data_IF_981216839065
#
_entry.id   IF_981216839065
#
_cell.length_a   1.000
_cell.length_b   1.000
_cell.length_c   1.000
_cell.angle_alpha   90.00
_cell.angle_beta   90.00
_cell.angle_gamma   90.00
#
_symmetry.space_group_name_H-M   'P 1'
#
loop_
_entity.id
_entity.type
_entity.pdbx_description
1 polymer ?
#
# COMPACT_ATOMS: atom_id res chain seq x y z
N UNK A 1 7.03 -25.85 -97.67
CA UNK A 1 6.21 -26.97 -96.77
C UNK A 1 5.72 -26.50 -95.84
N UNK A 2 4.33 -26.60 -96.01
CA UNK A 2 3.46 -27.75 -95.96
C UNK A 2 3.11 -29.11 -95.02
N UNK A 3 2.17 -29.10 -94.47
CA UNK A 3 1.34 -30.12 -93.35
C UNK A 3 1.39 -29.97 -92.29
N UNK A 4 0.22 -29.36 -91.42
CA UNK A 4 -0.37 -30.74 -90.69
C UNK A 4 -0.98 -31.66 -90.91
N UNK A 5 -1.51 -32.62 -90.36
CA UNK A 5 -2.14 -33.09 -89.73
C UNK A 5 -2.25 -34.36 -88.24
N UNK A 6 -2.96 -35.43 -87.82
CA UNK A 6 -4.71 -35.06 -87.60
C UNK A 6 -5.08 -35.53 -86.52
N UNK A 7 -6.05 -35.47 -85.53
CA UNK A 7 -7.21 -35.55 -85.12
C UNK A 7 -7.27 -36.99 -84.36
N UNK A 8 -7.84 -36.78 -83.20
CA UNK A 8 -9.01 -37.91 -82.02
C UNK A 8 -8.38 -38.72 -81.55
N UNK A 9 -8.40 -39.58 -80.32
CA UNK A 9 -10.11 -39.61 -79.86
C UNK A 9 -10.05 -40.12 -78.29
N UNK A 10 -11.22 -39.31 -78.11
CA UNK A 10 -11.74 -39.63 -76.33
C UNK A 10 -11.15 -40.91 -75.52
N UNK A 11 -10.72 -40.47 -74.07
CA UNK A 11 -10.60 -41.57 -73.46
C UNK A 11 -11.12 -40.91 -71.87
N UNK A 12 -11.91 -41.99 -70.91
CA UNK A 12 -12.94 -41.15 -69.81
C UNK A 12 -12.51 -41.79 -68.81
N UNK A 13 -12.36 -40.83 -67.39
CA UNK A 13 -12.36 -41.65 -65.94
C UNK A 13 -11.39 -42.10 -65.52
N UNK A 14 -10.17 -41.60 -64.43
CA UNK A 14 -10.01 -42.12 -62.98
C UNK A 14 -9.82 -40.57 -62.15
N UNK A 15 -9.70 -41.09 -61.13
CA UNK A 15 -9.90 -39.97 -59.87
C UNK A 15 -8.87 -40.41 -58.62
N UNK A 16 -7.68 -39.86 -58.42
CA UNK A 16 -6.63 -39.21 -57.30
C UNK A 16 -6.96 -38.10 -56.78
N UNK A 17 -6.86 -37.83 -55.75
CA UNK A 17 -6.63 -36.81 -54.94
C UNK A 17 -5.76 -36.95 -54.32
N UNK A 18 -4.62 -35.56 -54.60
CA UNK A 18 -3.36 -35.44 -54.03
C UNK A 18 -2.85 -34.18 -52.80
N UNK A 19 -3.47 -34.08 -51.76
CA UNK A 19 -3.39 -32.93 -50.87
C UNK A 19 -2.18 -32.64 -50.53
N UNK A 20 -1.41 -31.74 -51.33
CA UNK A 20 -0.24 -31.01 -50.70
C UNK A 20 -0.40 -29.95 -49.19
N UNK A 21 -0.18 -29.72 -48.54
CA UNK A 21 -0.05 -29.36 -47.11
C UNK A 21 1.42 -27.95 -47.23
N UNK A 22 0.64 -26.93 -47.90
CA UNK A 22 1.10 -25.49 -47.85
C UNK A 22 1.39 -25.42 -45.98
N UNK A 23 2.39 -24.89 -45.78
CA UNK A 23 3.35 -24.88 -44.57
C UNK A 23 3.24 -23.03 -44.28
N UNK A 24 1.81 -22.70 -43.51
CA UNK A 24 1.61 -21.25 -43.22
C UNK A 24 2.92 -20.77 -42.27
N UNK A 25 3.65 -19.85 -42.64
CA UNK A 25 4.83 -18.98 -41.75
C UNK A 25 3.71 -18.96 -40.68
N UNK A 26 4.15 -19.13 -39.35
CA UNK A 26 3.44 -18.34 -38.16
C UNK A 26 3.66 -16.88 -37.64
N UNK A 27 2.80 -16.18 -37.77
CA UNK A 27 2.75 -14.59 -36.91
C UNK A 27 3.05 -14.61 -35.70
N UNK A 28 4.27 -13.82 -35.76
CA UNK A 28 4.57 -13.51 -34.28
C UNK A 28 3.51 -13.28 -33.44
N UNK A 29 2.97 -13.64 -33.06
CA UNK A 29 1.88 -12.44 -32.11
C UNK A 29 2.97 -11.79 -31.17
N UNK A 30 2.61 -10.60 -30.98
CA UNK A 30 3.21 -9.83 -30.06
C UNK A 30 1.94 -9.71 -28.70
N UNK A 31 2.72 -10.52 -27.54
CA UNK A 31 1.49 -10.44 -26.59
C UNK A 31 1.86 -9.39 -25.56
N UNK A 32 0.79 -8.89 -25.74
CA UNK A 32 0.20 -7.74 -24.57
C UNK A 32 0.55 -8.62 -23.76
N UNK A 33 0.99 -7.59 -22.35
CA UNK A 33 0.98 -7.80 -21.21
C UNK A 33 -0.19 -8.34 -20.41
N UNK A 34 -0.97 -9.69 -20.57
CA UNK A 34 -2.23 -9.86 -19.77
C UNK A 34 -2.04 -9.28 -18.27
N UNK A 35 -2.16 -8.35 -17.42
CA UNK A 35 -2.00 -7.84 -16.27
C UNK A 35 -2.91 -8.48 -15.61
N UNK A 36 -1.56 -9.20 -14.37
CA UNK A 36 -2.41 -10.07 -13.31
C UNK A 36 -4.26 -10.04 -12.62
N UNK A 37 -4.39 -10.57 -12.89
CA UNK A 37 -6.16 -10.17 -11.93
C UNK A 37 -5.59 -9.69 -10.62
N UNK A 38 -5.26 -9.04 -10.33
CA UNK A 38 -4.79 -8.92 -8.60
C UNK A 38 -6.16 -8.74 -8.18
N UNK A 39 -6.92 -10.06 -7.51
CA UNK A 39 -8.20 -10.29 -7.29
C UNK A 39 -8.76 -9.27 -5.60
N UNK A 40 -7.45 -8.47 -5.14
CA UNK A 40 -7.66 -7.89 -3.54
C UNK A 40 -7.05 -6.92 -3.80
N UNK A 41 -6.61 -6.37 -2.59
CA UNK A 41 -5.76 -4.59 -2.27
C UNK A 41 -4.46 -5.25 -1.96
N UNK A 42 -3.33 -5.02 -2.73
CA UNK A 42 -1.58 -5.51 -2.49
C UNK A 42 -1.39 -4.07 -1.55
N UNK A 43 -0.73 -4.23 -0.87
CA UNK A 43 0.41 -4.01 -0.17
C UNK A 43 1.63 -3.36 -1.01
N UNK A 44 1.77 -1.92 -0.75
CA UNK A 44 3.29 -1.51 -1.52
C UNK A 44 4.16 -0.59 -0.59
N UNK A 45 5.80 -1.08 -0.54
CA UNK A 45 6.10 -0.22 0.15
C UNK A 45 7.13 0.80 -0.43
N UNK A 46 7.63 1.88 -0.16
CA UNK A 46 8.63 2.73 -0.90
C UNK A 46 9.93 1.85 -0.63
N UNK A 47 10.32 2.32 -2.25
CA UNK A 47 11.83 1.69 -2.12
C UNK A 47 12.46 2.65 -1.90
N UNK A 48 14.03 2.76 -1.72
CA UNK A 48 15.04 3.81 -1.14
C UNK A 48 15.26 5.03 -2.07
N UNK A 49 15.10 4.49 -3.23
CA UNK A 49 14.95 5.67 -4.34
C UNK A 49 13.92 6.78 -3.95
N UNK A 50 12.80 6.66 -3.30
CA UNK A 50 11.71 7.60 -2.98
C UNK A 50 12.31 8.57 -1.87
N UNK A 51 11.76 10.08 -2.78
CA UNK A 51 12.69 11.40 -2.04
C UNK A 51 11.61 12.21 -2.16
N UNK A 52 11.41 13.08 -1.39
CA UNK A 52 10.95 14.43 -0.64
C UNK A 52 11.61 15.47 -0.89
N UNK A 53 11.17 16.08 -2.02
CA UNK A 53 11.79 17.28 -2.50
C UNK A 53 11.07 18.99 -2.14
N UNK A 54 11.67 19.57 -1.62
CA UNK A 54 10.44 21.31 -1.31
C UNK A 54 11.73 22.22 -1.81
N UNK A 55 11.07 23.41 -2.93
CA UNK A 55 12.04 24.39 -2.88
C UNK A 55 11.58 24.91 -4.05
N UNK A 56 13.20 25.58 -4.88
CA UNK A 56 12.58 26.02 -6.04
C UNK A 56 12.89 24.97 -7.70
N UNK A 57 11.97 24.71 -8.41
CA UNK A 57 12.64 24.18 -9.42
C UNK A 57 13.06 25.83 -11.02
N UNK A 58 13.11 24.63 -11.92
CA UNK A 58 13.10 25.71 -13.24
C UNK A 58 11.81 26.44 -13.36
N UNK A 59 11.94 27.95 -13.92
CA UNK A 59 12.59 28.26 -14.61
C UNK A 59 12.80 29.00 -13.22
N UNK A 60 12.85 28.96 -11.91
CA UNK A 60 13.44 29.79 -10.52
C UNK A 60 14.82 29.74 -10.32
N UNK A 61 14.97 28.61 -10.18
CA UNK A 61 16.76 28.11 -10.09
C UNK A 61 17.07 28.88 -8.86
N UNK A 62 16.49 28.90 -7.88
CA UNK A 62 16.41 28.98 -6.42
C UNK A 62 17.06 27.61 -6.28
N UNK A 63 18.17 27.09 -4.99
CA UNK A 63 18.17 25.25 -4.55
C UNK A 63 17.01 25.10 -3.87
N UNK A 64 16.73 23.52 -4.16
CA UNK A 64 16.45 23.00 -3.21
C UNK A 64 16.19 23.44 -1.91
N UNK A 65 15.21 23.53 -1.28
CA UNK A 65 15.71 24.04 0.17
C UNK A 65 15.63 22.78 0.72
N UNK A 66 14.54 22.06 1.01
CA UNK A 66 14.51 20.46 1.73
C UNK A 66 14.87 19.04 0.72
N UNK A 67 15.51 18.42 1.19
CA UNK A 67 15.34 16.85 0.46
C UNK A 67 15.73 16.00 1.47
N UNK A 68 14.89 14.85 1.81
CA UNK A 68 14.75 14.06 2.26
C UNK A 68 14.56 12.53 1.24
N UNK A 69 14.97 11.22 2.06
CA UNK A 69 14.17 9.63 1.98
C UNK A 69 12.92 9.62 2.36
N UNK A 70 12.30 9.11 1.61
CA UNK A 70 10.88 9.19 2.29
C UNK A 70 11.15 7.07 2.63
N UNK A 71 9.99 7.17 3.64
CA UNK A 71 10.20 5.12 4.32
C UNK A 71 8.49 4.91 4.02
N UNK A 72 7.96 3.97 3.97
CA UNK A 72 6.46 3.67 4.30
C UNK A 72 5.51 2.78 3.36
N UNK A 73 4.02 2.87 3.38
CA UNK A 73 3.28 1.87 2.40
C UNK A 73 2.69 2.59 2.11
N UNK A 74 1.44 2.13 1.27
CA UNK A 74 0.32 2.25 1.00
C UNK A 74 -0.36 1.50 0.23
N UNK A 75 -1.60 1.19 0.08
CA UNK A 75 -2.70 0.19 -0.88
C UNK A 75 -2.86 0.63 -2.46
N UNK A 76 -2.53 -0.40 -3.09
CA UNK A 76 -3.15 -0.81 -4.34
C UNK A 76 -4.16 -1.79 -4.43
N UNK A 77 -5.45 -0.62 -4.22
CA UNK A 77 -6.81 -1.48 -4.65
C UNK A 77 -6.82 -2.39 -6.05
N UNK A 78 -8.44 -3.45 -6.37
CA UNK A 78 -8.07 -3.68 -7.47
C UNK A 78 -8.32 -2.99 -8.88
N UNK A 79 -7.63 -3.24 -9.95
CA UNK A 79 -7.89 -2.04 -11.05
C UNK A 79 -9.26 -2.55 -11.96
N UNK A 80 -9.40 -0.86 -12.43
CA UNK A 80 -11.29 -0.99 -13.29
C UNK A 80 -10.26 -1.01 -14.22
N UNK A 81 -10.28 -2.00 -15.18
CA UNK A 81 -9.96 -1.56 -17.32
C UNK A 81 -11.32 -0.63 -18.27
N UNK A 82 -10.97 0.68 -18.08
CA UNK A 82 -12.15 1.30 -19.20
C UNK A 82 -12.52 1.15 -20.40
N UNK A 83 -11.25 0.35 -21.18
CA UNK A 83 -10.84 0.03 -22.46
C UNK A 83 -9.76 0.41 -23.03
N UNK A 84 -8.92 1.27 -22.72
CA UNK A 84 -8.06 1.85 -22.69
C UNK A 84 -6.60 1.71 -21.53
N UNK A 85 -6.93 1.98 -20.54
CA UNK A 85 -6.66 2.45 -18.88
C UNK A 85 -7.06 1.46 -18.06
N UNK A 86 -6.44 0.23 -17.06
CA UNK A 86 -6.86 0.16 -16.10
C UNK A 86 -6.23 1.11 -14.50
N UNK A 87 -7.67 1.49 -14.34
CA UNK A 87 -7.28 2.46 -13.19
C UNK A 87 -7.79 1.85 -11.81
N UNK A 88 -6.08 1.69 -10.72
CA UNK A 88 -6.80 1.27 -9.49
C UNK A 88 -6.71 2.48 -8.45
N UNK A 89 -7.58 2.24 -7.53
CA UNK A 89 -7.40 2.80 -6.30
C UNK A 89 -5.72 3.03 -5.16
N UNK A 90 -5.48 3.91 -5.25
CA UNK A 90 -4.31 4.13 -4.34
C UNK A 90 -5.19 4.84 -2.86
N UNK A 91 -4.87 4.04 -1.49
CA UNK A 91 -5.75 4.25 -0.77
C UNK A 91 -4.38 3.94 0.62
N UNK A 92 -5.06 4.61 1.84
CA UNK A 92 -3.92 4.02 3.26
C UNK A 92 -2.20 4.23 3.11
N UNK A 93 -2.38 5.70 2.23
CA UNK A 93 -1.00 6.60 2.08
C UNK A 93 -0.46 6.79 3.90
N UNK A 94 0.61 5.57 4.05
CA UNK A 94 1.21 6.24 5.48
C UNK A 94 3.38 6.62 5.24
N UNK A 95 3.41 7.29 4.87
CA UNK A 95 4.64 7.50 4.36
C UNK A 95 5.47 8.64 5.58
N UNK A 96 6.54 8.54 5.60
CA UNK A 96 7.64 9.22 6.99
C UNK A 96 8.61 9.91 5.49
N UNK A 97 8.57 10.88 6.48
CA UNK A 97 10.08 11.58 5.67
C UNK A 97 11.02 12.46 7.06
N UNK A 98 11.86 12.40 7.03
CA UNK A 98 12.50 12.87 7.53
C UNK A 98 13.32 14.30 7.74
N UNK A 99 12.46 15.53 8.00
CA UNK A 99 12.53 17.03 8.02
C UNK A 99 13.33 17.48 8.73
N UNK A 100 14.78 17.98 8.36
CA UNK A 100 15.15 18.65 9.55
C UNK A 100 15.94 17.39 10.71
N UNK A 101 15.49 16.66 10.91
CA UNK A 101 15.83 15.60 11.78
C UNK A 101 14.39 15.34 12.54
N UNK A 102 13.36 15.95 11.88
CA UNK A 102 11.93 15.58 12.59
C UNK A 102 10.94 14.45 11.20
N UNK A 103 10.58 13.26 11.93
CA UNK A 103 9.68 12.65 10.97
C UNK A 103 8.35 13.33 11.02
N UNK A 104 8.27 13.89 10.22
CA UNK A 104 7.32 14.28 9.10
C UNK A 104 6.26 13.21 8.54
N UNK A 105 5.06 12.92 8.70
CA UNK A 105 3.82 12.17 8.64
C UNK A 105 3.51 12.54 6.71
N UNK A 106 3.14 11.51 6.00
CA UNK A 106 2.04 12.02 4.63
C UNK A 106 1.38 10.77 4.53
N UNK A 107 0.27 11.43 4.72
CA UNK A 107 -0.86 10.45 4.25
C UNK A 107 -2.01 11.16 3.14
N UNK A 108 -2.76 10.00 2.90
CA UNK A 108 -4.19 10.39 1.88
C UNK A 108 -4.61 9.16 1.22
N UNK A 109 -4.03 9.39 -0.49
CA UNK A 109 -4.65 8.18 -1.11
C UNK A 109 -5.24 9.38 -2.90
N UNK A 110 -5.68 8.44 -3.48
CA UNK A 110 -6.26 8.34 -4.82
C UNK A 110 -6.22 7.58 -6.15
N UNK A 111 -5.52 7.61 -7.14
CA UNK A 111 -5.65 6.89 -8.14
C UNK A 111 -4.31 6.87 -9.14
N UNK A 112 -3.92 5.63 -9.19
CA UNK A 112 -3.10 5.09 -10.43
C UNK A 112 -3.66 4.80 -11.91
N UNK A 113 -2.73 5.19 -13.00
CA UNK A 113 -3.59 4.36 -13.92
C UNK A 113 -2.23 4.15 -15.16
N UNK A 114 -2.48 2.83 -15.61
CA UNK A 114 -1.53 2.00 -16.51
C UNK A 114 -2.39 1.42 -18.07
N UNK A 115 -1.77 2.24 -18.66
CA UNK A 115 -2.80 1.36 -20.26
C UNK A 115 -1.70 2.16 -21.66
N UNK A 116 -2.97 2.30 -22.33
CA UNK A 116 -2.76 2.83 -23.44
C UNK A 116 -2.71 2.06 -24.51
N UNK A 117 -2.94 2.92 -26.06
CA UNK A 117 -3.22 1.61 -27.40
C UNK A 117 -1.91 1.20 -28.00
N UNK A 118 -1.18 2.34 -28.34
CA UNK A 118 0.19 2.23 -28.90
C UNK A 118 1.47 2.32 -28.19
N UNK A 119 1.32 2.32 -26.48
CA UNK A 119 2.25 2.62 -26.03
C UNK A 119 1.86 3.23 -24.36
N UNK A 120 2.87 2.08 -23.28
CA UNK A 120 2.66 2.15 -22.13
C UNK A 120 2.29 3.42 -21.89
N UNK A 121 1.23 4.14 -21.31
CA UNK A 121 0.98 5.18 -20.50
C UNK A 121 1.03 5.41 -18.94
N UNK A 122 1.46 6.15 -18.03
CA UNK A 122 1.29 6.10 -16.49
C UNK A 122 0.79 7.23 -15.73
N UNK A 123 0.24 7.21 -14.90
CA UNK A 123 -0.28 8.29 -14.48
C UNK A 123 -0.34 8.07 -12.46
N UNK A 124 0.15 8.93 -11.82
CA UNK A 124 -0.04 8.63 -10.23
C UNK A 124 -0.68 9.99 -9.80
N UNK A 125 -2.06 10.20 -9.73
CA UNK A 125 -2.60 11.72 -9.05
C UNK A 125 -3.18 11.29 -7.38
N UNK A 126 -2.71 11.92 -6.47
CA UNK A 126 -2.61 11.51 -4.92
C UNK A 126 -3.30 12.87 -4.68
N UNK A 127 -4.24 13.11 -3.54
CA UNK A 127 -4.45 13.89 -2.62
C UNK A 127 -3.81 13.88 -0.92
N UNK A 128 -2.61 14.60 -1.03
CA UNK A 128 -2.12 14.01 0.09
C UNK A 128 -1.81 15.53 1.29
N UNK A 129 -1.76 15.09 2.66
CA UNK A 129 -1.59 15.95 3.68
C UNK A 129 0.30 15.70 3.95
N UNK A 130 0.82 16.75 4.37
CA UNK A 130 2.30 16.89 4.85
C UNK A 130 2.32 17.20 5.78
N UNK A 131 2.56 16.35 6.89
CA UNK A 131 2.28 17.00 8.23
C UNK A 131 0.62 17.94 8.82
N UNK A 132 0.65 18.78 9.20
CA UNK A 132 -0.16 19.49 9.37
C UNK A 132 -0.44 20.87 8.16
N UNK A 133 -0.04 20.89 7.32
CA UNK A 133 -0.27 21.16 6.03
C UNK A 133 -1.78 21.15 5.12
N UNK A 134 -2.29 21.87 4.62
CA UNK A 134 -3.62 21.59 3.94
C UNK A 134 -3.29 20.03 3.58
N UNK A 135 -4.21 19.42 2.79
CA UNK A 135 -4.74 17.89 1.44
C UNK A 135 -4.14 18.91 0.46
N UNK A 136 -2.77 18.71 -0.60
CA UNK A 136 -2.57 19.85 -1.70
C UNK A 136 -2.84 18.42 -2.81
N UNK A 137 -3.06 18.35 -4.14
CA UNK A 137 -3.06 17.35 -5.07
C UNK A 137 -1.94 17.59 -5.75
N UNK A 138 -1.31 15.78 -5.33
CA UNK A 138 -0.04 15.73 -6.14
C UNK A 138 -0.39 15.08 -7.56
N UNK A 139 0.26 15.47 -8.51
CA UNK A 139 0.19 14.75 -9.54
C UNK A 139 1.52 14.03 -10.77
N UNK A 140 1.86 13.33 -11.41
CA UNK A 140 2.87 13.64 -12.37
C UNK A 140 2.75 13.75 -13.58
N UNK A 141 0.80 14.22 -14.47
CA UNK A 141 0.52 13.58 -15.45
C UNK A 141 0.67 12.52 -16.41
N UNK A 142 -0.15 12.49 -17.56
CA UNK A 142 0.00 11.50 -18.17
C UNK A 142 1.40 10.73 -18.57
N UNK A 143 1.98 9.96 -18.09
CA UNK A 143 3.66 10.22 -18.65
C UNK A 143 3.57 8.96 -20.26
N UNK A 144 4.44 8.92 -20.75
CA UNK A 144 4.75 7.70 -21.29
C UNK A 144 6.15 6.92 -21.60
N UNK A 145 5.59 5.56 -21.73
CA UNK A 145 6.88 4.56 -21.12
C UNK A 145 6.66 4.57 -19.29
N UNK A 146 7.32 3.65 -19.33
CA UNK A 146 7.64 3.33 -17.57
C UNK A 146 9.52 3.23 -17.18
N UNK A 147 9.74 3.58 -16.14
CA UNK A 147 11.24 3.14 -15.74
C UNK A 147 11.80 2.20 -15.15
N UNK A 148 9.98 1.12 -14.83
CA UNK A 148 10.33 -0.35 -13.93
C UNK A 148 9.22 -1.10 -14.52
N UNK A 149 9.33 -1.95 -14.57
CA UNK A 149 8.23 -3.10 -14.74
C UNK A 149 6.92 -2.85 -14.08
N UNK A 150 5.60 -3.01 -14.25
CA UNK A 150 4.85 -3.44 -13.77
C UNK A 150 4.60 -4.95 -13.22
N UNK A 151 4.33 -4.86 -11.69
CA UNK A 151 4.02 -4.24 -10.63
C UNK A 151 4.66 -3.13 -10.16
N UNK A 152 6.22 -3.34 -10.53
CA UNK A 152 6.95 -2.26 -9.80
C UNK A 152 6.23 -0.57 -10.17
N UNK A 153 6.79 0.07 -9.45
CA UNK A 153 5.59 2.01 -9.77
C UNK A 153 7.06 2.36 -9.26
N UNK A 154 7.40 3.73 -10.61
CA UNK A 154 8.56 4.42 -10.14
C UNK A 154 8.12 6.16 -10.90
N UNK A 155 7.11 7.16 -10.24
CA UNK A 155 6.72 7.91 -10.68
C UNK A 155 7.49 9.67 -9.80
N UNK A 156 7.26 10.12 -10.37
CA UNK A 156 7.80 11.75 -10.23
C UNK A 156 5.81 12.15 -10.09
N UNK A 157 5.89 12.95 -8.51
CA UNK A 157 4.51 13.63 -8.67
C UNK A 157 4.54 15.19 -7.97
N UNK A 158 3.96 15.92 -8.39
CA UNK A 158 4.07 17.36 -7.94
C UNK A 158 2.79 18.19 -8.02
N UNK A 159 3.42 19.43 -7.51
CA UNK A 159 1.43 20.04 -6.76
C UNK A 159 1.33 21.25 -8.34
N UNK A 160 2.99 21.69 -8.73
CA UNK A 160 2.82 22.09 -9.26
C UNK A 160 3.86 22.29 -10.48
N UNK A 161 3.75 20.41 -11.29
CA UNK A 161 4.25 20.20 -12.72
C UNK A 161 6.27 20.59 -12.37
N UNK A 162 6.59 20.72 -11.29
CA UNK A 162 8.00 20.54 -10.88
C UNK A 162 8.73 22.38 -11.54
N UNK A 163 7.40 23.63 -11.34
CA UNK A 163 7.51 24.57 -11.86
C UNK A 163 7.97 25.58 -10.54
N UNK A 164 8.77 26.47 -10.68
CA UNK A 164 9.09 27.17 -9.62
C UNK A 164 9.12 26.78 -8.34
N UNK A 165 8.91 27.44 -7.49
CA UNK A 165 8.35 26.77 -5.73
C UNK A 165 7.42 25.72 -6.06
N UNK A 166 7.71 24.76 -5.60
CA UNK A 166 6.77 23.19 -5.61
C UNK A 166 7.27 22.29 -4.18
N UNK A 167 6.60 21.69 -4.17
CA UNK A 167 6.60 20.06 -3.35
C UNK A 167 6.70 18.74 -4.33
N UNK A 168 7.45 17.93 -4.38
CA UNK A 168 7.65 17.33 -5.46
C UNK A 168 8.52 15.85 -4.49
N UNK A 169 7.80 14.25 -4.72
CA UNK A 169 7.80 13.03 -4.53
C UNK A 169 8.27 12.50 -5.42
N UNK A 170 9.10 11.92 -5.28
CA UNK A 170 9.80 10.90 -6.19
C UNK A 170 9.62 9.89 -5.30
N UNK A 171 8.51 8.96 -5.95
CA UNK A 171 7.92 7.78 -5.46
C UNK A 171 8.19 6.19 -6.50
N UNK A 172 9.12 5.62 -5.71
CA UNK A 172 9.45 4.26 -6.44
C UNK A 172 8.78 3.57 -5.55
N UNK A 173 7.96 2.52 -5.51
CA UNK A 173 7.01 1.61 -5.07
C UNK A 173 7.08 -0.08 -5.19
N UNK A 174 7.74 -0.78 -4.74
CA UNK A 174 7.44 -2.36 -5.09
C UNK A 174 5.98 -2.78 -3.69
N UNK A 175 5.65 -4.19 -4.63
CA UNK A 175 4.78 -5.10 -3.71
C UNK A 175 5.54 -5.72 -2.76
N UNK A 176 4.96 -5.79 -1.55
CA UNK A 176 5.60 -6.32 -0.79
C UNK A 176 5.02 -8.14 -0.66
N UNK A 177 6.61 -8.76 -0.51
CA UNK A 177 6.85 -10.05 -0.49
C UNK A 177 5.83 -10.50 0.62
N UNK A 178 5.12 -11.62 0.68
CA UNK A 178 4.31 -12.17 1.78
C UNK A 178 5.12 -13.06 2.74
N UNK A 179 6.44 -13.03 2.65
CA UNK A 179 7.40 -13.07 3.76
C UNK A 179 7.50 -11.84 4.79
N UNK A 180 7.71 -10.60 4.26
CA UNK A 180 7.79 -9.77 4.86
C UNK A 180 6.03 -8.94 5.45
N UNK A 181 5.45 -9.82 5.28
CA UNK A 181 4.18 -9.10 5.99
C UNK A 181 3.70 -10.34 7.44
N UNK A 182 3.63 -9.85 8.46
CA UNK A 182 4.20 -10.58 9.60
C UNK A 182 2.95 -9.95 10.40
N UNK A 183 1.98 -11.43 10.44
CA UNK A 183 0.61 -10.82 10.32
C UNK A 183 0.01 -11.07 12.15
N UNK A 184 -0.20 -10.02 12.82
CA UNK A 184 -0.73 -9.72 14.22
C UNK A 184 -2.26 -10.14 14.34
N UNK A 185 -2.26 -10.49 15.82
CA UNK A 185 -3.95 -10.42 16.37
C UNK A 185 -3.66 -10.10 17.50
N UNK A 186 -5.17 -8.97 17.84
CA UNK A 186 -5.01 -8.85 19.49
C UNK A 186 -5.14 -9.62 20.11
N UNK A 187 -4.93 -9.60 21.42
CA UNK A 187 -5.28 -10.57 22.52
C UNK A 187 -5.88 -9.72 23.55
N UNK A 188 -5.79 -11.35 24.49
CA UNK A 188 -7.87 -10.99 25.29
C UNK A 188 -6.92 -9.77 26.34
N UNK A 189 -7.77 -8.94 26.89
CA UNK A 189 -7.39 -7.77 27.87
C UNK A 189 -7.23 -6.33 26.35
N UNK A 190 -7.26 -6.56 25.61
CA UNK A 190 -7.29 -5.26 24.77
C UNK A 190 -8.58 -4.31 24.83
N UNK A 191 -8.34 -3.10 25.03
CA UNK A 191 -9.47 -2.14 25.64
C UNK A 191 -9.55 -0.99 24.80
N UNK A 192 -10.80 -0.61 24.76
CA UNK A 192 -11.19 0.95 24.32
C UNK A 192 -11.73 1.64 25.30
N UNK A 193 -11.41 2.79 25.60
CA UNK A 193 -12.10 4.02 26.37
C UNK A 193 -12.28 5.24 26.14
N UNK A 194 -13.32 5.96 26.43
CA UNK A 194 -13.37 7.40 25.86
C UNK A 194 -13.92 7.79 27.56
N UNK A 195 -13.66 9.20 27.43
CA UNK A 195 -14.57 9.89 28.41
C UNK A 195 -12.96 10.95 29.25
N UNK A 196 -13.44 11.62 30.38
CA UNK A 196 -11.93 12.51 30.84
C UNK A 196 -11.70 11.68 32.06
N UNK A 197 -10.19 11.77 31.45
CA UNK A 197 -8.86 11.15 32.57
C UNK A 197 -8.24 12.43 32.64
N UNK A 198 -7.29 12.10 33.94
CA UNK A 198 -6.60 13.56 34.44
C UNK A 198 -7.77 14.15 35.78
N UNK A 199 -7.27 15.57 35.16
CA UNK A 199 -8.12 16.49 36.08
C UNK A 199 -9.36 16.84 35.79
N UNK A 200 -10.03 16.61 34.75
CA UNK A 200 -11.58 17.36 33.97
C UNK A 200 -12.40 16.50 34.83
N UNK A 201 -13.40 16.87 34.73
CA UNK A 201 -14.46 16.44 35.60
C UNK A 201 -15.81 16.03 34.83
N UNK A 202 -15.51 15.53 34.10
CA UNK A 202 -16.60 14.10 32.94
C UNK A 202 -16.89 12.90 33.36
N UNK A 203 -17.58 11.86 33.34
CA UNK A 203 -18.04 10.69 33.30
C UNK A 203 -16.25 10.18 32.02
N UNK A 204 -16.10 8.97 32.93
CA UNK A 204 -15.21 8.05 32.69
C UNK A 204 -16.02 6.88 31.83
N UNK A 205 -16.09 6.59 30.79
CA UNK A 205 -16.90 5.33 29.94
C UNK A 205 -16.15 4.01 30.20
N UNK A 206 -17.10 3.06 30.18
CA UNK A 206 -16.51 1.37 30.64
C UNK A 206 -15.47 1.31 29.19
N UNK A 207 -14.30 0.63 29.89
CA UNK A 207 -13.14 -0.10 28.94
C UNK A 207 -14.31 -0.94 28.46
N UNK A 208 -14.13 -1.25 27.09
CA UNK A 208 -14.88 -2.43 26.06
C UNK A 208 -13.48 -2.72 25.39
N UNK A 209 -13.88 -4.29 25.39
CA UNK A 209 -12.70 -5.21 25.05
C UNK A 209 -13.26 -5.06 23.06
N UNK A 210 -11.68 -5.24 22.81
CA UNK A 210 -11.32 -4.94 20.82
C UNK A 210 -10.83 -6.63 20.54
N UNK A 211 -11.73 -7.01 19.41
CA UNK A 211 -11.00 -8.18 19.12
C UNK A 211 -10.57 -7.59 17.55
N UNK A 212 -9.56 -8.26 16.80
CA UNK A 212 -9.23 -8.53 15.29
C UNK A 212 -7.58 -8.41 15.40
N UNK A 213 -7.49 -7.90 14.03
CA UNK A 213 -5.61 -8.19 13.48
C UNK A 213 -5.20 -6.90 12.64
N UNK A 214 -4.28 -6.95 12.86
CA UNK A 214 -3.52 -6.14 11.43
C UNK A 214 -1.97 -7.09 11.35
N UNK A 215 -1.71 -6.26 10.19
CA UNK A 215 -0.06 -6.84 9.92
C UNK A 215 1.11 -5.58 9.93
N UNK A 216 2.15 -6.55 10.90
CA UNK A 216 3.39 -5.17 10.18
C UNK A 216 4.19 -6.00 8.95
N UNK A 217 4.85 -4.34 8.43
CA UNK A 217 5.18 -4.70 7.21
C UNK A 217 6.52 -3.97 7.56
N UNK A 218 7.90 -4.58 7.19
CA UNK A 218 9.31 -3.95 7.79
C UNK A 218 9.90 -2.93 6.59
N UNK A 219 10.17 -1.63 7.53
CA UNK A 219 10.46 -0.50 6.74
C UNK A 219 12.02 -0.35 7.22
N UNK A 220 12.53 -0.38 7.91
CA UNK A 220 13.74 0.33 8.28
C UNK A 220 14.73 -0.63 9.35
N UNK A 221 15.91 -0.63 9.32
CA UNK A 221 16.57 -0.75 10.63
C UNK A 221 17.33 -0.17 10.87
N UNK A 222 17.62 0.70 11.86
CA UNK A 222 19.13 1.31 12.52
C UNK A 222 19.68 0.84 13.73
N UNK A 223 20.79 1.08 14.04
CA UNK A 223 21.62 0.92 15.17
C UNK A 223 20.37 1.14 16.78
N UNK A 224 19.65 1.77 16.34
CA UNK A 224 18.68 2.17 17.62
C UNK A 224 17.00 2.06 17.53
N UNK A 225 16.59 1.64 16.58
CA UNK A 225 15.46 1.29 16.19
C UNK A 225 15.12 0.18 14.98
N UNK A 226 14.37 -0.86 15.18
CA UNK A 226 13.68 -1.52 13.79
C UNK A 226 12.17 -0.57 13.83
N UNK A 227 11.83 -0.52 12.47
CA UNK A 227 10.70 0.42 12.57
C UNK A 227 9.85 -0.59 11.49
N UNK A 228 8.81 -0.41 11.19
CA UNK A 228 7.53 -1.06 10.77
C UNK A 228 6.31 -0.24 10.07
N UNK A 229 5.89 -0.25 9.10
CA UNK A 229 4.38 0.01 8.87
C UNK A 229 3.53 -0.97 9.49
N UNK A 230 2.43 -0.51 10.35
CA UNK A 230 1.42 -0.96 10.55
C UNK A 230 0.08 -0.90 9.63
N UNK A 231 -0.21 -2.13 8.86
CA UNK A 231 -1.50 -2.18 8.15
C UNK A 231 -2.38 -2.75 8.34
N UNK A 232 -3.08 -2.93 7.58
CA UNK A 232 -4.74 -3.46 7.47
C UNK A 232 -5.45 -3.85 9.18
N UNK A 233 -5.13 -2.78 9.66
CA UNK A 233 -5.98 -2.30 11.12
C UNK A 233 -7.10 -2.53 10.85
N UNK A 234 -7.81 -3.69 11.02
CA UNK A 234 -9.07 -4.37 10.84
C UNK A 234 -9.58 -5.14 12.41
N UNK A 235 -10.12 -4.10 13.16
CA UNK A 235 -10.61 -4.54 14.95
C UNK A 235 -11.94 -4.09 14.72
N UNK A 236 -12.59 -4.59 15.91
CA UNK A 236 -13.72 -4.19 16.64
C UNK A 236 -13.99 -3.95 17.90
N UNK A 237 -14.42 -2.97 18.37
CA UNK A 237 -15.10 -2.93 19.77
C UNK A 237 -16.11 -3.60 20.15
N UNK A 238 -16.06 -4.74 20.67
CA UNK A 238 -17.63 -5.35 21.54
C UNK A 238 -18.37 -4.75 22.35
N UNK A 239 -19.17 -4.63 22.42
CA UNK A 239 -20.32 -4.31 23.60
C UNK A 239 -20.83 -5.08 24.18
N UNK A 240 -20.16 -5.43 25.59
CA UNK A 240 -20.61 -6.25 26.93
C UNK A 240 -21.98 -5.95 27.40
N UNK A 241 -22.93 -5.30 26.64
CA UNK A 241 -24.40 -4.65 27.40
C UNK A 241 -25.66 -4.81 26.18
N UNK A 242 -25.49 -5.36 24.95
CA UNK A 242 -26.44 -5.28 24.39
C UNK A 242 -26.38 -6.81 24.18
N UNK A 243 -28.20 -7.29 23.67
CA UNK A 243 -28.42 -7.88 23.15
C UNK A 243 -28.52 -8.63 21.81
N UNK A 244 -28.25 -7.61 20.73
CA UNK A 244 -27.83 -7.35 19.52
C UNK A 244 -26.24 -7.03 19.31
N UNK A 245 -25.95 -7.75 18.50
CA UNK A 245 -24.23 -7.67 18.22
C UNK A 245 -23.89 -6.47 17.34
N UNK A 246 -23.81 -5.43 17.89
CA UNK A 246 -23.64 -4.49 16.45
C UNK A 246 -22.14 -3.74 17.89
N UNK A 247 -21.14 -4.44 17.24
CA UNK A 247 -19.36 -3.86 17.42
C UNK A 247 -19.27 -2.13 16.98
N UNK A 248 -18.54 -1.76 17.13
CA UNK A 248 -17.52 -0.22 16.83
C UNK A 248 -16.41 -0.81 15.91
N UNK A 249 -16.79 -0.43 14.42
CA UNK A 249 -15.03 -0.97 13.58
C UNK A 249 -14.11 0.16 13.69
N UNK A 250 -13.27 -0.58 14.02
CA UNK A 250 -11.83 0.20 14.08
C UNK A 250 -10.87 0.05 12.54
N UNK A 251 -10.47 0.98 11.82
CA UNK A 251 -9.60 0.87 10.32
C UNK A 251 -8.46 1.75 10.79
N UNK A 252 -7.92 1.28 9.96
CA UNK A 252 -6.53 2.39 9.59
C UNK A 252 -5.08 1.77 9.53
N UNK A 253 -4.09 2.47 9.28
CA UNK A 253 -2.56 1.81 9.30
C UNK A 253 -2.06 3.05 10.50
N UNK A 254 -0.72 2.84 10.04
CA UNK A 254 0.16 3.56 11.08
C UNK A 254 2.00 3.25 10.76
N UNK A 255 2.78 3.53 12.05
CA UNK A 255 3.90 2.75 11.94
C UNK A 255 4.19 2.25 13.55
N UNK A 256 4.84 1.53 14.03
CA UNK A 256 5.49 0.70 14.89
C UNK A 256 6.92 0.83 14.75
N UNK A 257 7.83 0.95 16.02
CA UNK A 257 8.97 0.91 16.67
C UNK A 257 8.97 0.43 17.45
N UNK A 258 10.34 -0.50 17.35
CA UNK A 258 10.73 -0.74 18.96
C UNK A 258 12.40 -1.09 18.55
N UNK A 259 13.13 -0.61 19.77
CA UNK A 259 14.65 -0.54 19.55
C UNK A 259 15.36 -0.38 21.10
N UNK A 260 16.07 0.87 21.55
CA UNK A 260 16.91 1.50 22.11
C UNK A 260 18.09 0.73 22.57
N UNK A 261 19.08 1.58 23.03
CA UNK A 261 20.58 1.23 23.38
C UNK A 261 21.12 0.92 24.99
N UNK A 262 19.78 1.13 25.96
CA UNK A 262 20.32 0.86 27.41
C UNK A 262 19.03 0.23 27.78
N UNK A 263 17.87 0.38 27.41
CA UNK A 263 16.62 -0.34 27.75
C UNK A 263 15.38 0.03 26.38
N UNK A 264 14.61 -1.49 26.54
CA UNK A 264 13.99 -1.53 25.23
C UNK A 264 13.10 -0.51 25.59
N UNK A 265 12.68 0.32 24.30
CA UNK A 265 11.84 0.64 24.42
C UNK A 265 10.61 0.92 22.69
N UNK A 266 9.42 1.50 22.90
CA UNK A 266 8.31 1.19 21.52
C UNK A 266 7.78 2.88 21.70
N UNK A 267 7.46 2.60 20.39
CA UNK A 267 6.15 3.62 19.98
C UNK A 267 5.34 3.30 18.83
N UNK A 268 3.96 2.88 19.45
CA UNK A 268 2.63 2.89 18.24
C UNK A 268 2.42 4.16 17.84
N UNK A 269 1.89 4.25 16.68
CA UNK A 269 1.51 5.67 15.94
C UNK A 269 0.78 5.37 14.98
N UNK A 270 -0.83 5.35 15.13
CA UNK A 270 -1.66 4.90 14.17
C UNK A 270 -2.78 6.21 13.84
N UNK A 271 -3.43 5.84 12.66
CA UNK A 271 -4.22 6.80 11.93
C UNK A 271 -5.27 6.12 12.24
N UNK A 272 -7.12 6.56 12.55
CA UNK A 272 -7.68 5.50 13.24
C UNK A 272 -8.93 6.03 12.63
N UNK A 273 -9.67 5.23 12.09
CA UNK A 273 -11.32 5.45 11.83
C UNK A 273 -11.91 5.32 12.55
N UNK A 274 -12.54 5.17 13.70
CA UNK A 274 -13.53 4.83 14.74
C UNK A 274 -14.64 5.21 13.70
N UNK A 275 -15.35 3.64 13.78
CA UNK A 275 -16.89 3.94 13.06
C UNK A 275 -17.17 4.87 11.66
N UNK A 276 -17.93 5.69 11.78
CA UNK A 276 -17.79 6.77 10.86
C UNK A 276 -16.94 7.86 11.16
N UNK A 277 -16.28 8.58 11.89
CA UNK A 277 -15.31 9.15 12.52
C UNK A 277 -14.58 9.59 11.98
N UNK A 278 -13.71 10.87 11.42
CA UNK A 278 -13.01 11.22 10.70
C UNK A 278 -11.40 10.34 11.06
N UNK A 279 -10.79 10.07 10.10
CA UNK A 279 -8.93 9.94 10.45
C UNK A 279 -8.49 10.59 11.31
N UNK A 280 -7.86 9.68 12.50
CA UNK A 280 -7.66 10.82 13.65
C UNK A 280 -6.26 9.78 14.39
N UNK A 281 -5.32 11.01 14.35
CA UNK A 281 -4.14 10.49 15.32
C UNK A 281 -4.31 9.97 16.76
N UNK A 282 -3.99 8.61 17.00
CA UNK A 282 -3.58 8.12 18.37
C UNK A 282 -2.09 7.24 18.39
N UNK A 283 -1.14 8.17 19.82
CA UNK A 283 0.00 7.97 19.88
C UNK A 283 0.42 7.42 21.03
N UNK A 284 1.06 6.62 21.60
CA UNK A 284 1.58 5.98 22.13
C UNK A 284 3.04 7.14 23.45
N UNK A 285 3.30 8.22 22.40
CA UNK A 285 4.97 8.48 22.82
C UNK A 285 5.83 7.80 23.01
N UNK A 286 6.82 7.96 23.47
CA UNK A 286 8.27 6.63 23.45
C UNK A 286 7.81 6.19 24.77
N UNK A 287 7.74 5.02 25.07
CA UNK A 287 7.46 4.64 26.32
C UNK A 287 8.51 2.83 26.42
N UNK A 288 8.30 2.32 27.96
CA UNK A 288 9.07 1.36 27.46
C UNK A 288 8.78 -0.07 26.83
N UNK A 289 9.14 -0.59 26.44
CA UNK A 289 9.04 -1.53 25.29
C UNK A 289 8.86 -3.28 26.57
N UNK A 290 7.95 -3.99 25.87
CA UNK A 290 7.93 -5.54 26.19
C UNK A 290 8.85 -6.06 25.40
N UNK A 291 9.13 -7.63 25.74
CA UNK A 291 10.02 -8.31 24.64
C UNK A 291 9.28 -8.21 23.38
N UNK A 292 9.65 -7.74 21.93
CA UNK A 292 9.13 -8.11 20.87
C UNK A 292 9.36 -10.11 20.46
N UNK A 293 8.26 -10.66 20.00
CA UNK A 293 7.36 -9.74 19.22
C UNK A 293 5.89 -9.54 19.93
N UNK A 294 6.36 -9.47 20.95
CA UNK A 294 4.62 -8.96 21.85
C UNK A 294 4.94 -7.48 21.69
N UNK A 295 3.45 -6.62 21.32
CA UNK A 295 3.08 -5.23 21.54
C UNK A 295 2.74 -5.15 22.93
N UNK A 296 2.53 -4.06 23.59
CA UNK A 296 2.13 -3.79 24.32
C UNK A 296 1.65 -1.98 24.55
N UNK A 297 1.13 -1.77 24.32
CA UNK A 297 1.15 0.20 24.02
C UNK A 297 -0.16 0.66 24.04
N UNK A 298 -0.28 1.46 25.22
CA UNK A 298 -1.27 2.66 25.42
C UNK A 298 -1.01 3.42 24.23
N UNK A 299 -2.63 3.62 23.55
CA UNK A 299 -2.54 4.94 22.50
C UNK A 299 -3.68 5.73 22.55
N UNK A 300 -3.28 7.05 22.52
CA UNK A 300 -4.25 7.88 22.93
C UNK A 300 -3.98 9.23 21.83
N UNK A 301 -5.18 10.10 21.79
CA UNK A 301 -5.60 10.92 20.85
C UNK A 301 -5.06 12.79 21.80
N UNK A 302 -4.97 12.23 22.72
CA UNK A 302 -4.70 13.81 23.63
C UNK A 302 -3.37 13.34 24.92
N UNK A 303 -2.81 12.21 25.21
CA UNK A 303 -2.12 11.92 25.73
C UNK A 303 -2.49 11.34 27.49
N UNK A 304 -3.57 10.38 26.98
CA UNK A 304 -4.68 10.37 28.36
C UNK A 304 -4.69 11.63 29.22
N UNK A 305 -5.20 13.02 28.71
CA UNK A 305 -5.42 14.36 29.27
C UNK A 305 -6.75 14.84 29.09
N UNK A 306 -7.83 15.07 29.74
CA UNK A 306 -9.19 15.49 29.90
C UNK A 306 -9.91 14.70 28.67
N UNK A 307 -10.44 15.22 27.88
CA UNK A 307 -11.30 14.65 26.92
C UNK A 307 -10.53 13.96 26.10
N UNK A 308 -10.54 12.70 25.89
CA UNK A 308 -9.36 11.41 25.36
C UNK A 308 -10.45 10.22 24.56
N UNK A 309 -9.61 9.29 23.72
CA UNK A 309 -10.26 8.21 23.57
C UNK A 309 -8.84 7.42 23.57
N UNK A 310 -8.65 6.05 24.45
CA UNK A 310 -7.49 5.63 24.49
C UNK A 310 -7.80 4.31 24.31
N UNK A 311 -7.29 3.51 23.38
CA UNK A 311 -6.86 2.12 23.01
C UNK A 311 -5.52 1.88 23.80
N UNK A 312 -5.89 0.41 24.77
CA UNK A 312 -4.78 -0.37 25.04
C UNK A 312 -4.56 -1.38 24.57
N UNK A 313 -3.60 -1.31 23.61
CA UNK A 313 -2.91 -2.66 22.49
C UNK A 313 -2.24 -3.14 22.91
N UNK A 314 -3.31 -4.67 23.33
CA UNK A 314 -2.17 -6.18 23.49
C UNK A 314 -2.15 -7.02 22.42
N UNK A 315 -1.16 -7.19 21.68
CA UNK A 315 -0.79 -8.17 20.34
C UNK A 315 0.41 -8.90 20.47
N UNK A 316 0.44 -9.69 19.68
CA UNK A 316 0.92 -10.75 19.58
C UNK A 316 1.05 -11.61 17.94
N UNK A 317 2.45 -11.80 17.22
CA UNK A 317 2.01 -12.68 15.93
C UNK A 317 0.63 -13.71 15.85
N UNK A 318 -0.10 -13.95 15.09
CA UNK A 318 -0.78 -14.96 14.70
C UNK A 318 0.27 -15.99 14.57
N UNK A 319 0.37 -17.17 14.86
CA UNK A 319 0.88 -18.12 15.02
C UNK A 319 0.42 -18.80 13.63
N UNK A 320 1.48 -18.95 12.41
CA UNK A 320 1.35 -19.53 11.26
C UNK A 320 0.63 -20.95 11.23
N UNK A 321 -0.24 -21.31 10.47
CA UNK A 321 -0.96 -23.04 11.00
C UNK A 321 0.25 -23.19 10.11
N UNK A 322 1.59 -24.17 10.57
CA UNK A 322 2.55 -25.20 9.58
C UNK A 322 2.04 -26.39 9.14
N UNK A 323 0.76 -26.51 8.33
CA UNK A 323 0.56 -28.07 7.95
C UNK A 323 1.65 -28.78 7.86
N UNK A 324 1.60 -29.71 8.85
CA UNK A 324 2.92 -30.54 9.22
C UNK A 324 2.30 -31.78 7.68
N UNK A 325 3.47 -31.75 7.03
CA UNK A 325 2.96 -32.79 5.98
C UNK A 325 2.76 -34.08 6.50
N UNK A 326 1.99 -35.20 6.39
CA UNK A 326 1.55 -36.02 7.07
C UNK A 326 2.89 -36.68 6.31
N UNK A 327 3.42 -37.08 7.42
CA UNK A 327 4.24 -38.30 6.94
C UNK A 327 3.74 -39.99 6.01
N UNK A 328 3.73 -40.28 5.15
CA UNK A 328 3.58 -41.31 4.73
C UNK A 328 4.97 -42.07 5.26
N UNK A 329 5.14 -42.95 5.55
CA UNK A 329 5.53 -44.25 5.81
C UNK A 329 5.80 -45.23 4.75
N UNK A 330 6.38 -45.51 4.50
CA UNK A 330 5.57 -46.86 3.54
C UNK A 330 5.47 -48.38 3.78
#
# INVERSE_FOLDING_TARGET
MICRPHKHLFGIIALVAAVAAGTIPAAAQSTVPTAPTASGPVIYRLDKESTFQRGCFAPCLCPVMEQAPMRGTFILGGGVYDGLFTTYKVSDVNWVVALNGTDVRITGGGTYRIGGEFAVQQELALDLQVGDDPVQKFDSGLITGSKVPFPAISLTISIHGQTCFDTVLNVSASPVPPDQIHPYRLLDGTTFQRGCFGACACALGPKQPVIGTFSLVDLETNSLFTEFAVVNVRWLVTSTSSTTASGLPIRGFGTYRFGGEFALQQRLSLDLLVGTEPLTHYDSGLQSGVAFPRIDSLISINGGVCLDTLIDVHAAPRRSTTVRPSLMEP
#
